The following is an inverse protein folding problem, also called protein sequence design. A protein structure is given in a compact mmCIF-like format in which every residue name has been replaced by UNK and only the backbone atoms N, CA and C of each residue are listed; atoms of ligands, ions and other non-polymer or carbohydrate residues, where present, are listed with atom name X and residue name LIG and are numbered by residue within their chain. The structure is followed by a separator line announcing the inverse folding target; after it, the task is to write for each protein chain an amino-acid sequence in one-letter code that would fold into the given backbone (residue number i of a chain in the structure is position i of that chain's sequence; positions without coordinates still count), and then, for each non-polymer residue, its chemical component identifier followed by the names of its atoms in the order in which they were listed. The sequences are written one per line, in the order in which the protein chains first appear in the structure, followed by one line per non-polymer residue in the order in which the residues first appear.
data_IF_919554402850
#
_entry.id   IF_919554402850
#
_cell.length_a   1.000
_cell.length_b   1.000
_cell.length_c   1.000
_cell.angle_alpha   90.00
_cell.angle_beta   90.00
_cell.angle_gamma   90.00
#
_symmetry.space_group_name_H-M   'P 1'
#
loop_
_entity.id
_entity.type
_entity.pdbx_description
1 polymer ?
#
# COMPACT_ATOMS: atom_id res chain seq x y z
N UNK A 1 4.89 -11.28 -3.91
CA UNK A 1 5.23 -10.06 -5.27
C UNK A 1 3.38 -9.84 -5.92
N UNK A 2 3.39 -8.43 -5.75
CA UNK A 2 2.05 -8.51 -6.06
C UNK A 2 1.63 -7.96 -7.46
N UNK A 3 1.30 -8.24 -8.83
CA UNK A 3 1.33 -8.08 -10.02
C UNK A 3 0.37 -7.23 -10.73
N UNK A 4 0.06 -5.85 -11.22
CA UNK A 4 -1.33 -5.53 -11.80
C UNK A 4 -1.78 -6.95 -12.42
N UNK A 5 -3.37 -6.95 -12.18
CA UNK A 5 -3.72 -7.76 -12.94
C UNK A 5 -5.58 -7.46 -13.14
N UNK A 6 -6.22 -7.58 -14.45
CA UNK A 6 -7.60 -7.62 -14.45
C UNK A 6 -8.38 -7.83 -13.51
N UNK A 7 -7.85 -8.79 -12.63
CA UNK A 7 -8.47 -9.39 -11.64
C UNK A 7 -8.54 -8.44 -10.37
N UNK A 8 -7.25 -8.33 -9.73
CA UNK A 8 -7.15 -7.11 -8.86
C UNK A 8 -7.74 -5.63 -9.56
N UNK A 9 -7.92 -5.26 -10.56
CA UNK A 9 -8.53 -3.88 -10.36
C UNK A 9 -10.19 -4.25 -10.95
N UNK A 10 -10.88 -5.51 -10.37
CA UNK A 10 -11.99 -5.84 -10.77
C UNK A 10 -12.45 -6.19 -8.70
N UNK A 11 -11.79 -6.48 -8.30
CA UNK A 11 -11.59 -6.68 -7.07
C UNK A 11 -11.75 -4.95 -6.23
N UNK A 12 -10.95 -4.29 -6.78
CA UNK A 12 -11.00 -2.87 -5.53
C UNK A 12 -12.15 -1.90 -6.55
N UNK A 13 -12.12 -2.50 -7.78
CA UNK A 13 -14.04 -1.63 -8.14
C UNK A 13 -14.94 -2.29 -6.83
N UNK A 14 -15.23 -3.95 -7.66
CA UNK A 14 -16.20 -4.17 -6.20
C UNK A 14 -15.98 -3.45 -4.84
N UNK A 15 -15.38 -3.27 -4.05
CA UNK A 15 -14.80 -2.67 -3.05
C UNK A 15 -15.65 -0.96 -3.02
N UNK A 16 -15.37 -0.43 -4.07
CA UNK A 16 -15.84 0.58 -4.42
C UNK A 16 -17.27 0.61 -4.46
N UNK A 17 -17.39 -0.43 -4.86
CA UNK A 17 -19.61 -0.42 -5.38
C UNK A 17 -20.20 -1.11 -4.35
N UNK A 18 -19.47 -2.15 -3.44
CA UNK A 18 -19.87 -2.18 -1.84
C UNK A 18 -19.94 -1.22 -1.40
N UNK A 19 -19.20 -0.33 -0.91
CA UNK A 19 -19.43 1.14 0.01
C UNK A 19 -20.13 1.88 -0.46
N UNK A 20 -20.46 1.84 -2.04
CA UNK A 20 -21.46 3.05 -2.69
C UNK A 20 -20.71 4.05 -2.68
N UNK A 21 -19.40 4.44 -2.88
CA UNK A 21 -18.59 5.26 -3.20
C UNK A 21 -18.80 6.00 -4.85
N UNK A 22 -19.03 7.26 -4.66
CA UNK A 22 -18.99 7.89 -5.79
C UNK A 22 -17.86 7.77 -6.25
N UNK A 23 -16.91 7.92 -7.89
CA UNK A 23 -15.95 8.39 -8.08
C UNK A 23 -16.29 9.79 -8.82
N UNK A 24 -15.11 10.33 -8.27
CA UNK A 24 -15.03 11.97 -7.92
C UNK A 24 -14.89 12.16 -9.18
N UNK A 25 -15.76 13.52 -9.43
CA UNK A 25 -15.72 13.86 -10.70
C UNK A 25 -14.84 15.23 -11.81
N UNK A 26 -14.75 15.98 -10.35
CA UNK A 26 -14.07 17.03 -10.62
C UNK A 26 -13.44 17.78 -9.51
N UNK A 27 -12.76 18.69 -9.29
CA UNK A 27 -12.71 19.63 -8.27
C UNK A 27 -13.34 20.04 -7.18
N UNK A 28 -14.60 20.48 -7.73
CA UNK A 28 -15.71 20.93 -7.02
C UNK A 28 -16.46 19.76 -5.98
N UNK A 29 -16.62 18.85 -6.52
CA UNK A 29 -17.02 17.63 -5.67
C UNK A 29 -16.42 17.27 -4.78
N UNK A 30 -14.85 17.20 -5.44
CA UNK A 30 -13.68 17.14 -4.41
C UNK A 30 -13.46 17.78 -3.17
N UNK A 31 -13.49 19.31 -3.71
CA UNK A 31 -13.61 19.59 -2.20
C UNK A 31 -15.19 19.92 -1.54
N UNK A 32 -16.51 19.60 -1.81
CA UNK A 32 -17.22 18.95 -1.20
C UNK A 32 -17.05 18.28 -0.63
N UNK A 33 -16.47 16.73 -0.67
CA UNK A 33 -16.33 15.94 -0.15
C UNK A 33 -14.76 15.91 1.08
N UNK A 34 -14.01 17.02 0.81
CA UNK A 34 -13.32 17.34 1.76
C UNK A 34 -14.23 18.50 2.99
N UNK A 35 -15.20 18.38 2.70
CA UNK A 35 -15.80 19.80 3.74
C UNK A 35 -16.69 19.31 4.50
N UNK A 36 -17.59 18.08 3.97
CA UNK A 36 -18.02 17.12 4.79
C UNK A 36 -17.44 15.73 5.24
N UNK A 37 -16.24 15.90 5.36
CA UNK A 37 -14.99 14.85 6.33
C UNK A 37 -15.35 13.73 5.35
N UNK A 38 -15.62 13.48 4.22
CA UNK A 38 -15.89 11.80 3.67
C UNK A 38 -14.45 11.59 3.47
N UNK A 39 -13.73 12.76 2.90
CA UNK A 39 -11.97 12.51 2.64
C UNK A 39 -11.65 13.27 3.69
N UNK A 40 -10.39 12.83 4.15
CA UNK A 40 -9.30 13.23 5.46
C UNK A 40 -7.94 13.79 4.48
N UNK A 41 -7.25 14.96 5.41
CA UNK A 41 -5.94 14.71 4.69
C UNK A 41 -5.16 14.28 5.15
N UNK A 42 -4.35 13.27 5.00
CA UNK A 42 -3.26 12.93 4.87
C UNK A 42 -1.96 13.48 5.53
N UNK A 43 -1.21 13.57 6.81
CA UNK A 43 -0.27 14.69 7.01
C UNK A 43 0.74 14.11 6.68
N UNK A 44 1.75 14.81 6.83
CA UNK A 44 3.15 15.16 6.74
C UNK A 44 3.37 14.94 7.96
N UNK A 45 4.66 13.82 8.82
CA UNK A 45 5.38 13.67 10.27
C UNK A 45 6.13 13.03 9.94
N UNK A 46 7.09 12.82 11.11
CA UNK A 46 8.10 12.21 11.25
C UNK A 46 8.23 10.74 10.24
N UNK A 47 7.40 10.03 10.21
CA UNK A 47 6.99 9.05 9.73
C UNK A 47 6.60 8.76 8.12
N UNK A 48 6.35 9.70 7.62
CA UNK A 48 5.39 10.11 6.53
C UNK A 48 5.74 11.24 5.81
N UNK A 49 6.17 11.28 4.41
CA UNK A 49 6.67 12.41 3.76
C UNK A 49 5.96 12.09 2.35
N UNK A 50 5.73 13.10 1.42
CA UNK A 50 5.02 13.19 -0.21
C UNK A 50 6.32 13.59 -0.98
N UNK A 51 5.83 13.03 -2.50
CA UNK A 51 6.24 13.15 -3.49
C UNK A 51 6.21 14.97 -3.59
N UNK A 52 7.21 15.82 -3.64
CA UNK A 52 7.46 17.32 -4.06
C UNK A 52 6.17 17.38 -5.03
N UNK A 53 5.91 16.67 -5.97
CA UNK A 53 4.96 16.95 -7.28
C UNK A 53 3.60 16.54 -6.85
N UNK A 54 3.60 16.01 -6.12
CA UNK A 54 1.85 15.72 -5.29
C UNK A 54 1.65 17.13 -4.83
N UNK A 55 0.31 17.00 -5.62
CA UNK A 55 -0.54 18.48 -5.40
C UNK A 55 -1.10 18.19 -4.41
N UNK A 56 -0.91 19.68 -3.11
CA UNK A 56 -1.69 19.36 -1.46
C UNK A 56 -3.15 19.03 -2.03
N UNK A 57 -3.69 19.44 -2.61
CA UNK A 57 -5.18 19.46 -2.83
C UNK A 57 -5.58 17.91 -3.37
N UNK A 58 -4.69 17.17 -3.44
CA UNK A 58 -4.85 15.25 -3.35
C UNK A 58 -3.97 14.78 -2.61
N UNK A 59 -3.78 15.53 -1.66
CA UNK A 59 -3.31 14.78 0.16
C UNK A 59 -4.59 14.22 0.68
N UNK A 60 -5.67 13.91 0.30
CA UNK A 60 -6.68 13.28 0.96
C UNK A 60 -6.92 11.66 0.70
N UNK A 61 -7.77 11.43 1.63
CA UNK A 61 -8.23 10.17 1.05
C UNK A 61 -9.43 9.74 1.97
N UNK A 62 -10.18 8.37 2.31
CA UNK A 62 -11.27 8.10 3.31
C UNK A 62 -10.52 7.79 4.34
N UNK A 63 -10.92 7.75 5.47
CA UNK A 63 -10.74 8.20 6.77
C UNK A 63 -9.91 7.24 7.41
N UNK A 64 -10.26 5.74 7.07
CA UNK A 64 -9.62 4.15 7.02
C UNK A 64 -8.21 4.33 6.29
N UNK A 65 -8.76 4.83 4.82
CA UNK A 65 -7.17 4.52 4.22
C UNK A 65 -6.41 5.45 4.46
N UNK A 66 -6.60 6.54 4.88
CA UNK A 66 -5.28 7.50 6.19
C UNK A 66 -4.67 6.85 7.30
N UNK A 67 -5.73 6.32 8.05
CA UNK A 67 -5.46 5.78 9.29
C UNK A 67 -4.71 4.44 8.81
N UNK A 68 -4.72 3.51 7.58
CA UNK A 68 -3.68 2.95 6.84
C UNK A 68 -2.27 2.79 7.03
N UNK A 69 -2.61 4.00 5.86
CA UNK A 69 -1.09 4.84 5.92
C UNK A 69 -0.16 5.23 6.76
N UNK A 70 -0.86 5.86 8.03
CA UNK A 70 -0.75 6.06 9.15
C UNK A 70 0.08 4.90 9.52
N UNK A 71 -0.64 4.06 10.17
CA UNK A 71 -0.05 2.99 11.16
C UNK A 71 1.16 2.17 10.28
N UNK A 72 0.71 1.70 9.19
CA UNK A 72 2.23 1.27 8.18
C UNK A 72 3.11 2.28 8.06
N UNK A 73 3.06 3.70 8.26
CA UNK A 73 4.15 4.17 8.06
C UNK A 73 4.97 4.30 9.51
N UNK A 74 3.94 4.10 10.77
CA UNK A 74 4.42 4.23 11.98
C UNK A 74 4.79 2.95 12.09
N UNK A 75 4.78 1.61 11.77
CA UNK A 75 5.47 0.45 11.88
C UNK A 75 6.50 0.00 11.06
N UNK A 76 6.43 1.21 9.88
CA UNK A 76 7.67 1.21 8.85
C UNK A 76 9.19 1.74 9.73
N UNK A 77 8.24 3.16 10.30
CA UNK A 77 9.55 4.20 10.23
C UNK A 77 10.03 3.63 12.17
N UNK A 78 9.38 2.32 13.11
CA UNK A 78 9.84 2.01 13.94
C UNK A 78 10.83 0.83 13.32
N UNK A 79 10.92 0.01 12.29
CA UNK A 79 11.71 -0.85 12.11
C UNK A 79 12.83 -0.26 11.38
N UNK A 80 12.93 0.85 10.46
CA UNK A 80 13.74 1.09 9.38
C UNK A 80 13.79 2.64 9.83
N UNK A 81 13.50 3.35 11.01
CA UNK A 81 13.86 4.84 11.21
C UNK A 81 13.79 5.66 9.57
N UNK A 82 13.25 5.06 8.99
CA UNK A 82 12.83 6.16 7.56
C UNK A 82 11.83 5.92 7.25
N UNK A 83 11.26 6.95 6.71
CA UNK A 83 9.94 7.56 5.93
C UNK A 83 9.40 7.01 4.80
N UNK A 84 8.26 6.58 4.96
CA UNK A 84 7.46 6.38 4.07
C UNK A 84 7.01 7.35 2.79
N UNK A 85 6.92 7.81 1.52
CA UNK A 85 6.61 8.82 0.55
C UNK A 85 5.55 8.42 -0.09
N UNK A 86 4.59 8.88 0.21
CA UNK A 86 3.19 8.91 -0.64
C UNK A 86 3.20 9.75 -1.80
N UNK A 87 3.26 8.93 -3.35
CA UNK A 87 3.64 9.69 -4.35
C UNK A 87 1.92 9.75 -5.10
N UNK A 88 1.17 9.55 -5.03
CA UNK A 88 -0.28 10.00 -5.19
C UNK A 88 -1.57 9.56 -4.17
N UNK A 89 -2.39 10.19 -3.96
CA UNK A 89 -3.58 9.97 -3.17
C UNK A 89 -4.59 9.88 -4.16
N UNK A 90 -5.66 10.74 -4.03
CA UNK A 90 -7.05 10.95 -4.51
C UNK A 90 -7.03 11.64 -5.76
N UNK A 91 -7.40 11.31 -6.66
CA UNK A 91 -8.01 12.01 -8.67
C UNK A 91 -9.13 12.07 -8.13
N UNK A 92 -9.56 12.95 -9.29
CA UNK A 92 -10.84 13.00 -10.00
C UNK A 92 -10.70 11.94 -11.12
N UNK A 93 -12.36 11.98 -11.88
CA UNK A 93 -12.14 11.35 -13.56
C UNK A 93 -11.72 12.76 -14.18
N UNK A 94 -11.99 14.05 -14.68
CA UNK A 94 -11.15 14.54 -15.08
C UNK A 94 -9.63 14.71 -15.14
N UNK A 95 -8.87 14.62 -13.83
CA UNK A 95 -7.63 14.54 -13.59
C UNK A 95 -7.14 13.01 -14.06
N UNK A 96 -7.47 11.84 -14.36
CA UNK A 96 -7.63 10.41 -14.53
C UNK A 96 -7.69 10.67 -16.39
N UNK A 97 -9.05 11.07 -16.86
CA UNK A 97 -8.59 11.64 -18.15
C UNK A 97 -7.50 11.77 -18.59
N UNK A 98 -7.15 12.80 -17.96
CA UNK A 98 -5.81 13.28 -18.30
C UNK A 98 -4.82 12.98 -18.67
N UNK A 99 -4.42 12.42 -16.95
CA UNK A 99 -3.50 11.10 -17.15
C UNK A 99 -3.26 10.40 -18.19
N UNK A 100 -4.31 9.49 -18.61
CA UNK A 100 -4.88 8.44 -19.96
C UNK A 100 -4.13 8.68 -21.07
N UNK A 101 -4.12 10.30 -21.52
CA UNK A 101 -4.14 10.88 -22.57
C UNK A 101 -2.13 10.38 -22.90
N UNK A 102 -1.24 11.10 -21.49
CA UNK A 102 -0.08 11.00 -21.95
C UNK A 102 0.76 9.10 -20.98
N UNK A 103 -0.22 8.53 -20.56
CA UNK A 103 0.24 7.19 -20.10
C UNK A 103 -1.12 6.42 -20.51
N UNK A 104 -0.35 5.33 -21.08
CA UNK A 104 -1.79 4.37 -21.66
C UNK A 104 -2.19 3.40 -20.64
N UNK A 105 -0.74 3.13 -20.09
CA UNK A 105 -1.25 2.09 -19.03
C UNK A 105 -1.57 2.63 -18.03
N UNK A 106 -2.15 3.96 -17.87
CA UNK A 106 -3.01 4.35 -16.34
C UNK A 106 -4.65 3.46 -16.20
N UNK A 107 -4.76 3.35 -15.04
CA UNK A 107 -6.30 2.86 -15.30
C UNK A 107 -7.62 3.34 -15.59
N UNK A 108 -8.45 2.68 -16.26
CA UNK A 108 -9.51 3.67 -17.08
C UNK A 108 -9.79 4.83 -15.84
N UNK A 109 -10.92 5.94 -16.49
CA UNK A 109 -11.57 6.62 -15.82
C UNK A 109 -12.97 6.38 -15.22
N UNK A 110 -13.35 5.02 -16.24
CA UNK A 110 -14.84 4.37 -16.22
C UNK A 110 -14.84 3.08 -16.07
N UNK A 111 -15.81 2.76 -15.83
CA UNK A 111 -16.21 1.19 -15.77
C UNK A 111 -16.06 -0.03 -14.84
N UNK A 112 -15.87 -1.06 -15.22
CA UNK A 112 -15.45 -1.89 -13.92
C UNK A 112 -14.09 -1.96 -13.38
N UNK A 113 -13.15 -1.51 -14.19
CA UNK A 113 -11.44 -1.72 -13.99
C UNK A 113 -11.30 0.24 -13.71
N UNK A 114 -12.15 0.81 -12.73
CA UNK A 114 -11.54 2.20 -13.57
C UNK A 114 -10.76 2.26 -11.96
N UNK A 115 -9.96 3.12 -12.36
CA UNK A 115 -8.84 3.72 -10.51
C UNK A 115 -9.61 3.71 -9.58
N UNK A 116 -9.49 3.13 -8.45
CA UNK A 116 -10.20 2.87 -7.28
C UNK A 116 -9.31 4.49 -6.35
N UNK A 117 -8.64 5.04 -6.95
CA UNK A 117 -8.47 6.82 -6.28
C UNK A 117 -9.42 7.44 -6.93
N UNK A 118 -9.92 6.83 -7.77
CA UNK A 118 -11.17 7.81 -8.07
C UNK A 118 -12.48 7.70 -7.13
N UNK A 119 -12.24 7.22 -6.38
CA UNK A 119 -13.41 6.83 -4.99
C UNK A 119 -12.36 7.34 -3.79
N UNK A 120 -11.02 7.59 -3.82
CA UNK A 120 -10.08 7.90 -2.52
C UNK A 120 -9.89 6.70 -1.80
N UNK A 121 -10.10 5.59 -2.22
CA UNK A 121 -9.38 4.29 -1.46
C UNK A 121 -8.14 3.48 -1.71
N UNK A 122 -7.13 4.56 -2.24
CA UNK A 122 -5.99 3.97 -3.02
C UNK A 122 -5.04 5.12 -2.68
N UNK A 123 -3.88 4.76 -2.33
CA UNK A 123 -2.54 5.36 -2.15
C UNK A 123 -1.56 4.66 -3.05
N UNK A 124 -0.21 5.44 -3.78
CA UNK A 124 0.63 5.00 -4.36
C UNK A 124 2.06 5.31 -3.24
N UNK A 125 2.83 4.74 -2.90
CA UNK A 125 3.65 4.38 -1.54
C UNK A 125 4.89 4.44 -3.20
N UNK A 126 5.92 5.31 -2.52
CA UNK A 126 7.11 4.94 -3.33
C UNK A 126 7.98 3.19 -3.01
N UNK A 127 8.71 2.91 -3.56
CA UNK A 127 9.45 1.84 -3.73
C UNK A 127 10.78 1.97 -4.19
N UNK A 128 10.96 2.98 -5.16
CA UNK A 128 12.02 3.41 -5.49
C UNK A 128 13.23 3.72 -4.26
N UNK A 129 14.15 3.44 -4.28
CA UNK A 129 15.30 3.93 -3.15
C UNK A 129 15.24 2.56 -1.74
N UNK A 130 13.96 2.12 -1.92
CA UNK A 130 13.99 0.91 -0.86
C UNK A 130 15.23 -0.50 -0.79
N UNK A 131 15.54 -0.66 -0.01
CA UNK A 131 16.58 -1.34 0.34
C UNK A 131 15.71 -2.52 -0.14
N UNK A 132 16.50 -4.53 -0.86
CA UNK A 132 15.92 -5.35 -0.58
C UNK A 132 15.16 -5.97 1.03
N UNK A 133 15.84 -5.67 2.29
CA UNK A 133 15.13 -5.49 3.32
C UNK A 133 13.91 -5.05 3.26
N UNK A 134 13.91 -3.78 3.25
CA UNK A 134 12.62 -3.06 3.22
C UNK A 134 11.39 -3.46 2.44
N UNK A 135 11.70 -3.68 1.00
CA UNK A 135 10.80 -4.42 -0.21
C UNK A 135 10.24 -5.88 0.62
N UNK A 136 11.06 -6.65 1.17
CA UNK A 136 10.50 -7.68 1.61
C UNK A 136 9.90 -7.50 3.03
N UNK A 137 10.07 -6.66 3.81
CA UNK A 137 8.74 -6.12 4.82
C UNK A 137 8.20 -5.47 4.79
N UNK A 138 8.04 -4.90 3.49
CA UNK A 138 7.08 -3.84 3.21
C UNK A 138 5.86 -5.45 1.92
N UNK A 139 6.68 -6.32 1.32
CA UNK A 139 5.58 -6.92 0.48
C UNK A 139 5.37 -7.86 1.75
N UNK A 140 5.85 -8.54 2.97
CA UNK A 140 4.92 -8.94 3.96
C UNK A 140 4.03 -8.73 4.39
N UNK A 141 4.16 -7.36 5.11
CA UNK A 141 3.28 -6.74 5.20
C UNK A 141 1.61 -6.50 4.32
N UNK A 142 2.37 -6.31 3.32
CA UNK A 142 1.03 -6.02 2.82
C UNK A 142 0.04 -7.34 2.43
N UNK A 143 0.81 -8.35 2.36
CA UNK A 143 0.54 -9.76 1.84
C UNK A 143 -0.35 -10.22 3.27
N UNK A 144 -0.05 -10.24 4.53
CA UNK A 144 -1.11 -10.26 5.40
C UNK A 144 -2.19 -9.43 5.64
N UNK A 145 -1.95 -7.94 5.34
CA UNK A 145 -3.11 -7.30 5.38
C UNK A 145 -3.98 -7.87 4.10
N UNK A 146 -3.77 -8.28 3.15
CA UNK A 146 -4.47 -8.35 2.21
C UNK A 146 -5.11 -9.83 2.44
N UNK A 147 -4.19 -11.20 3.09
CA UNK A 147 -4.79 -12.30 3.50
C UNK A 147 -6.09 -12.20 4.14
N UNK A 148 -6.18 -11.20 4.65
CA UNK A 148 -7.35 -10.60 5.82
C UNK A 148 -8.51 -9.80 4.89
N UNK A 149 -8.32 -9.58 3.73
CA UNK A 149 -9.21 -8.54 2.71
C UNK A 149 -9.16 -7.46 3.03
N UNK A 150 -8.02 -6.82 3.76
CA UNK A 150 -7.92 -4.98 4.68
C UNK A 150 -7.64 -4.46 3.65
N UNK A 151 -6.44 -5.00 2.54
CA UNK A 151 -5.94 -4.39 1.11
C UNK A 151 -6.10 -5.20 0.27
N UNK A 152 -5.79 -4.27 -1.20
CA UNK A 152 -5.63 -4.69 -2.30
C UNK A 152 -4.21 -4.18 -2.73
N UNK A 153 -3.26 -4.63 -2.73
CA UNK A 153 -2.18 -3.74 -3.41
C UNK A 153 -1.48 -4.53 -4.80
N UNK A 154 -0.94 -3.22 -5.91
CA UNK A 154 -0.26 -4.08 -6.99
C UNK A 154 1.06 -3.53 -7.06
N UNK A 155 2.06 -3.62 -7.31
CA UNK A 155 3.52 -3.56 -7.52
C UNK A 155 3.62 -2.50 -8.49
N UNK A 156 3.14 -1.27 -8.89
CA UNK A 156 3.48 -1.18 -10.38
C UNK A 156 5.24 -0.57 -10.78
N UNK A 157 5.93 -1.55 -11.35
CA UNK A 157 6.98 -1.53 -11.69
C UNK A 157 7.78 -0.51 -12.68
N UNK A 158 6.84 -0.19 -13.37
CA UNK A 158 7.19 0.79 -14.30
C UNK A 158 7.29 2.63 -13.59
N UNK A 159 6.40 2.34 -12.42
CA UNK A 159 6.49 3.32 -11.58
C UNK A 159 7.48 3.63 -10.67
N UNK A 160 8.00 2.37 -10.07
CA UNK A 160 8.23 2.01 -8.44
C UNK A 160 7.23 2.96 -7.61
N UNK A 161 6.06 2.09 -7.61
CA UNK A 161 5.45 2.02 -6.37
C UNK A 161 4.20 1.15 -6.11
N UNK A 162 4.26 0.99 -5.13
CA UNK A 162 3.05 0.06 -4.38
C UNK A 162 1.45 0.86 -4.40
N UNK A 163 1.17 0.05 -5.53
CA UNK A 163 -0.50 0.48 -5.62
C UNK A 163 -1.67 0.25 -4.54
N UNK A 164 -2.06 1.21 -3.57
CA UNK A 164 -2.73 -0.17 -2.58
C UNK A 164 -3.94 0.85 -2.23
N UNK A 165 -5.13 0.07 -2.80
CA UNK A 165 -6.41 0.00 -2.58
C UNK A 165 -6.89 -0.29 -1.01
N UNK A 166 -6.94 0.37 -0.01
CA UNK A 166 -8.12 0.10 1.32
C UNK A 166 -9.32 -0.18 1.26
N UNK A 167 -9.62 -1.54 1.68
CA UNK A 167 -11.23 -1.64 1.99
C UNK A 167 -11.79 -0.99 3.90
N UNK A 168 -12.87 -0.84 3.64
CA UNK A 168 -13.65 -0.04 4.32
C UNK A 168 -13.72 -1.34 5.74
N UNK A 169 -13.08 -2.02 5.50
CA UNK A 169 -13.06 -3.33 7.06
C UNK A 169 -11.79 -2.53 7.46
N UNK A 170 -10.60 -2.22 6.81
CA UNK A 170 -9.69 -1.36 7.97
C UNK A 170 -10.21 -0.66 8.78
N UNK A 171 -11.38 0.50 8.85
CA UNK A 171 -11.78 1.11 10.00
C UNK A 171 -12.10 -0.04 11.23
N UNK A 172 -13.30 -1.30 11.01
CA UNK A 172 -13.43 -1.83 12.08
C UNK A 172 -12.23 -3.08 12.32
N UNK A 173 -11.81 -3.55 11.82
CA UNK A 173 -9.98 -4.42 12.31
C UNK A 173 -9.67 -3.59 12.91
N UNK A 174 -9.35 -2.45 12.93
CA UNK A 174 -8.24 -1.58 13.84
C UNK A 174 -8.75 -1.20 15.25
N UNK A 175 -9.95 -0.95 14.90
CA UNK A 175 -11.03 -0.65 16.06
C UNK A 175 -10.39 -2.03 17.05
N UNK A 176 -10.56 -3.27 16.45
CA UNK A 176 -10.30 -4.60 17.33
C UNK A 176 -8.76 -4.66 18.11
N UNK A 177 -7.65 -3.79 16.93
CA UNK A 177 -6.79 -4.02 17.77
C UNK A 177 -6.27 -3.10 18.49
N UNK A 178 -7.34 -2.25 19.05
CA UNK A 178 -7.27 -0.84 20.05
C UNK A 178 -7.75 -1.41 21.19
N UNK A 179 -8.67 -2.42 20.83
CA UNK A 179 -8.99 -2.81 22.20
C UNK A 179 -8.01 -4.37 23.13
N UNK A 180 -7.33 -4.85 21.95
CA UNK A 180 -6.09 -6.19 22.46
C UNK A 180 -4.31 -5.30 22.22
N UNK A 181 -4.26 -5.27 23.17
CA UNK A 181 -2.87 -4.93 23.11
C UNK A 181 -2.51 -6.34 22.67
N UNK A 182 -2.13 -6.47 21.38
CA UNK A 182 -1.04 -7.15 20.47
C UNK A 182 0.56 -6.50 20.80
N UNK A 183 1.13 -7.39 21.41
CA UNK A 183 2.66 -7.82 21.80
C UNK A 183 2.53 -8.18 19.68
N UNK A 184 2.79 -7.42 18.89
CA UNK A 184 2.63 -7.42 17.74
C UNK A 184 3.48 -8.90 17.17
N UNK A 185 2.72 -9.55 16.59
CA UNK A 185 3.88 -10.84 15.80
C UNK A 185 5.31 -10.19 15.17
N UNK A 186 6.03 -10.66 15.83
CA UNK A 186 7.17 -10.79 14.97
C UNK A 186 7.35 -11.43 13.36
N UNK A 187 7.41 -10.93 12.43
CA UNK A 187 7.24 -11.73 11.13
C UNK A 187 7.75 -13.04 11.03
N UNK A 188 6.60 -14.24 11.29
CA UNK A 188 7.27 -15.24 11.16
C UNK A 188 8.34 -15.70 10.62
N UNK A 189 9.41 -16.52 11.30
CA UNK A 189 10.76 -16.70 11.24
C UNK A 189 10.63 -17.90 10.62
N UNK A 190 11.47 -17.78 9.63
CA UNK A 190 11.55 -19.09 8.46
C UNK A 190 11.59 -20.59 9.10
N UNK A 191 10.75 -21.24 8.97
CA UNK A 191 10.95 -22.82 9.45
C UNK A 191 12.60 -22.55 9.04
N UNK A 192 13.53 -23.45 10.28
CA UNK A 192 14.96 -23.73 10.22
C UNK A 192 15.08 -24.82 9.30
N UNK A 193 14.42 -25.14 8.14
CA UNK A 193 14.81 -26.22 7.12
C UNK A 193 15.38 -26.34 6.12
N UNK A 194 16.21 -25.22 5.95
CA UNK A 194 16.88 -25.32 4.51
C UNK A 194 18.22 -24.83 5.40
N UNK A 195 19.25 -25.34 6.25
CA UNK A 195 20.71 -25.14 6.19
C UNK A 195 21.34 -26.23 5.51
N UNK A 196 22.60 -26.19 5.17
CA UNK A 196 22.62 -27.05 4.50
C UNK A 196 23.71 -27.83 5.74
N UNK A 197 24.09 -29.00 6.22
CA UNK A 197 24.86 -28.96 7.69
C UNK A 197 26.53 -28.55 6.93
N UNK A 198 27.28 -28.08 7.75
CA UNK A 198 28.83 -28.16 7.01
C UNK A 198 29.11 -29.48 7.29
N UNK A 199 30.06 -29.88 5.62
CA UNK A 199 30.70 -30.88 5.51
C UNK A 199 31.69 -30.95 6.48
N UNK A 200 31.80 -32.04 7.46
CA UNK A 200 33.00 -32.83 8.18
C UNK A 200 33.92 -33.28 7.41
N UNK A 201 34.86 -32.51 7.43
CA UNK A 201 36.42 -32.54 6.82
C UNK A 201 37.05 -33.58 7.33
N UNK A 202 37.11 -35.02 7.79
CA UNK A 202 37.51 -35.72 7.74
C UNK A 202 39.31 -35.80 7.59
N UNK A 203 39.85 -35.94 8.29
CA UNK A 203 41.59 -35.35 8.40
C UNK A 203 42.44 -36.85 8.48
N UNK A 204 42.41 -37.51 7.15
CA UNK A 204 43.21 -38.81 7.27
C UNK A 204 44.80 -38.20 7.47
N UNK A 205 45.11 -39.15 8.75
CA UNK A 205 46.50 -38.83 8.95
C UNK A 205 47.59 -39.69 8.34
N UNK A 206 48.11 -39.25 7.45
CA UNK A 206 49.30 -39.63 6.50
C UNK A 206 50.60 -40.02 7.68
N UNK A 207 50.96 -41.09 7.65
CA UNK A 207 51.39 -42.02 7.78
C UNK A 207 52.88 -41.96 7.81
N UNK A 208 53.94 -41.28 8.06
CA UNK A 208 54.90 -41.83 6.59
C UNK A 208 56.00 -42.57 7.33
N UNK A 209 56.31 -43.36 6.75
CA UNK A 209 57.87 -44.12 7.27
C UNK A 209 59.07 -44.54 6.09
#
# INVERSE_FOLDING_TARGET
MFRPSHESLLLQNAEVDRLELPRIQDDDELEALKANGALQEIMASETLRFDPRLDPSRRFCRPWTRDFVQDLSQAYYHRFHQQIQVNSAVRTVKLQKKLRRHNRNAAPADGDTASSHLAGLTVDLQRRGMTNEQIHWMEHYLFYMKALGLVEPEEERRQWVYHIMVSGRYADWRETQDIIPMDRPEPLARPEQDRPEPATVTADAVTVN
#
